data_IF_340747867677
#
_entry.id   IF_340747867677
#
_cell.length_a   1.000
_cell.length_b   1.000
_cell.length_c   1.000
_cell.angle_alpha   90.00
_cell.angle_beta   90.00
_cell.angle_gamma   90.00
#
_symmetry.space_group_name_H-M   'P 1'
#
loop_
_entity.id
_entity.type
_entity.pdbx_description
1 polymer ?
#
# COMPACT_ATOMS: atom_id res chain seq x y z
N UNK A 1 -42.95 3.56 -25.77
CA UNK A 1 -43.66 2.41 -25.92
C UNK A 1 -43.35 1.71 -27.31
N UNK A 2 -42.41 1.26 -27.16
CA UNK A 2 -42.59 -0.17 -28.36
C UNK A 2 -42.03 -1.25 -27.45
N UNK A 3 -42.00 -2.35 -27.52
CA UNK A 3 -41.88 -3.67 -27.24
C UNK A 3 -41.68 -4.71 -28.54
N UNK A 4 -40.27 -4.99 -28.07
CA UNK A 4 -39.99 -6.82 -28.31
C UNK A 4 -38.80 -7.22 -28.44
N UNK A 5 -38.03 -8.40 -28.37
CA UNK A 5 -38.83 -9.30 -27.59
C UNK A 5 -37.31 -10.10 -27.28
N UNK A 6 -37.25 -10.83 -25.94
CA UNK A 6 -36.80 -11.66 -25.68
C UNK A 6 -36.51 -12.60 -26.32
N UNK A 7 -34.85 -13.84 -26.61
CA UNK A 7 -35.33 -14.95 -27.31
C UNK A 7 -34.77 -15.44 -26.27
N UNK A 8 -35.49 -16.54 -25.69
CA UNK A 8 -34.88 -17.63 -24.71
C UNK A 8 -34.86 -18.82 -25.25
N UNK A 9 -34.57 -20.21 -25.00
CA UNK A 9 -34.20 -21.48 -25.53
C UNK A 9 -32.82 -22.04 -25.48
N UNK A 10 -32.49 -23.02 -24.96
CA UNK A 10 -32.67 -24.07 -24.08
C UNK A 10 -30.97 -24.71 -23.20
N UNK A 11 -30.97 -24.72 -22.30
CA UNK A 11 -31.18 -26.52 -21.67
C UNK A 11 -30.06 -27.45 -22.20
N UNK A 12 -29.05 -27.83 -21.66
CA UNK A 12 -28.57 -28.98 -21.83
C UNK A 12 -27.96 -29.25 -20.12
N UNK A 13 -29.29 -29.85 -19.27
CA UNK A 13 -27.95 -31.05 -18.26
C UNK A 13 -27.82 -32.38 -19.00
N UNK A 14 -26.47 -32.60 -18.47
CA UNK A 14 -26.33 -34.17 -18.12
C UNK A 14 -25.25 -34.56 -16.99
N UNK A 15 -26.10 -35.40 -16.36
CA UNK A 15 -25.17 -35.42 -15.04
C UNK A 15 -25.22 -37.24 -15.49
N UNK A 16 -23.92 -36.69 -14.45
CA UNK A 16 -23.58 -38.08 -13.50
C UNK A 16 -23.00 -39.67 -13.41
N UNK A 17 -22.26 -40.07 -13.46
CA UNK A 17 -21.38 -41.09 -12.56
C UNK A 17 -20.86 -42.59 -13.42
N UNK A 18 -20.07 -42.62 -13.26
CA UNK A 18 -19.36 -43.51 -12.54
C UNK A 18 -18.10 -44.28 -12.19
N UNK A 19 -18.05 -45.29 -10.93
CA UNK A 19 -16.42 -45.47 -10.61
C UNK A 19 -16.26 -46.97 -11.35
N UNK A 20 -14.23 -47.05 -10.95
CA UNK A 20 -14.39 -48.56 -11.50
C UNK A 20 -13.16 -48.46 -10.96
N UNK A 21 -11.94 -49.55 -10.17
CA UNK A 21 -12.37 -50.43 -9.43
C UNK A 21 -10.90 -50.83 -9.29
N UNK A 22 -10.64 -51.36 -7.97
CA UNK A 22 -9.04 -52.39 -7.75
C UNK A 22 -8.98 -53.80 -8.44
N UNK A 23 -7.87 -53.97 -9.11
CA UNK A 23 -8.17 -55.27 -9.17
C UNK A 23 -6.48 -55.66 -8.74
N UNK A 24 -6.50 -56.76 -7.81
CA UNK A 24 -5.57 -57.20 -7.52
C UNK A 24 -5.27 -58.58 -8.19
N UNK A 25 -4.00 -58.83 -8.73
CA UNK A 25 -3.63 -59.82 -9.04
C UNK A 25 -2.05 -59.93 -9.20
N UNK A 26 -1.83 -60.97 -8.41
CA UNK A 26 0.14 -61.16 -7.89
C UNK A 26 0.51 -61.79 -8.94
N UNK A 27 2.24 -61.57 -9.49
CA UNK A 27 3.07 -61.70 -9.78
C UNK A 27 4.14 -61.50 -9.13
N UNK A 28 4.77 -62.33 -8.51
CA UNK A 28 6.30 -62.03 -7.57
C UNK A 28 7.24 -62.43 -8.82
N UNK A 29 8.21 -61.02 -8.18
CA UNK A 29 9.69 -61.12 -8.87
C UNK A 29 10.54 -59.95 -7.92
N UNK A 30 11.34 -60.88 -7.27
CA UNK A 30 11.82 -60.10 -6.11
C UNK A 30 12.78 -58.84 -6.67
N UNK A 31 13.46 -57.92 -6.08
CA UNK A 31 14.64 -57.01 -5.50
C UNK A 31 14.02 -56.33 -4.76
N UNK A 32 14.55 -56.20 -3.48
CA UNK A 32 14.52 -55.24 -2.04
C UNK A 32 14.62 -54.17 -2.69
N UNK A 33 14.00 -52.84 -2.68
CA UNK A 33 14.77 -51.63 -1.43
C UNK A 33 14.11 -50.85 -0.62
N UNK A 34 14.01 -50.84 0.79
CA UNK A 34 13.29 -50.07 1.46
C UNK A 34 13.30 -49.27 1.61
N UNK A 35 11.85 -48.39 0.85
CA UNK A 35 11.34 -46.82 1.16
C UNK A 35 10.67 -47.01 2.08
N UNK A 36 11.00 -46.48 3.20
CA UNK A 36 9.98 -45.77 4.74
C UNK A 36 9.52 -44.85 4.28
N UNK A 37 8.43 -44.68 3.68
CA UNK A 37 7.32 -44.05 4.06
C UNK A 37 7.05 -43.67 5.59
N UNK A 38 7.43 -42.79 6.23
CA UNK A 38 7.10 -41.85 7.31
C UNK A 38 6.25 -40.60 6.55
N UNK A 39 4.83 -41.11 6.65
CA UNK A 39 3.95 -40.04 7.09
C UNK A 39 3.91 -38.94 8.08
N UNK A 40 4.66 -38.38 8.13
CA UNK A 40 4.94 -37.12 8.78
C UNK A 40 3.99 -36.03 9.04
N UNK A 41 3.21 -35.47 9.24
CA UNK A 41 2.04 -34.37 9.30
C UNK A 41 3.10 -32.84 8.30
N UNK A 42 2.72 -33.08 7.28
CA UNK A 42 3.58 -31.26 6.78
C UNK A 42 2.71 -30.47 7.90
N UNK A 43 3.82 -29.97 8.71
CA UNK A 43 3.70 -28.39 9.20
C UNK A 43 3.25 -27.62 8.15
N UNK A 44 2.13 -26.46 8.22
CA UNK A 44 1.40 -25.35 7.39
C UNK A 44 3.11 -24.71 6.73
N UNK A 45 3.01 -25.08 5.82
CA UNK A 45 4.24 -23.66 5.06
C UNK A 45 3.76 -22.58 5.58
N UNK A 46 4.85 -22.27 6.77
CA UNK A 46 4.28 -20.48 6.76
C UNK A 46 5.15 -19.85 5.33
N UNK A 47 4.35 -19.19 4.68
CA UNK A 47 5.06 -18.22 3.84
C UNK A 47 5.86 -17.16 4.32
N UNK A 48 6.67 -17.33 4.17
CA UNK A 48 7.51 -16.42 4.83
C UNK A 48 7.76 -14.66 4.04
N UNK A 49 6.62 -13.63 4.00
CA UNK A 49 6.55 -12.71 3.22
C UNK A 49 7.80 -11.79 3.52
N UNK A 50 8.50 -11.77 1.82
CA UNK A 50 9.86 -11.18 1.81
C UNK A 50 9.37 -9.75 2.27
N UNK A 51 10.82 -8.92 3.16
CA UNK A 51 10.45 -7.49 4.26
C UNK A 51 10.20 -6.34 2.96
N UNK A 52 10.53 -6.48 1.62
CA UNK A 52 10.44 -5.53 0.64
C UNK A 52 8.94 -5.26 -0.07
N UNK A 53 8.05 -6.56 0.17
CA UNK A 53 6.60 -6.32 0.09
C UNK A 53 5.93 -5.05 0.76
N UNK A 54 5.63 -4.33 0.19
CA UNK A 54 4.83 -3.35 0.84
C UNK A 54 4.38 -2.28 0.36
N UNK A 55 4.16 -1.06 0.99
CA UNK A 55 3.32 0.01 0.21
C UNK A 55 4.16 1.13 0.95
N UNK A 56 5.27 1.82 -0.32
CA UNK A 56 5.95 2.63 -0.10
C UNK A 56 5.40 4.25 -0.38
N UNK A 57 5.37 4.91 0.17
CA UNK A 57 4.54 6.68 0.27
C UNK A 57 5.42 7.49 0.65
N UNK A 58 5.86 8.57 -0.16
CA UNK A 58 6.11 9.83 -0.09
C UNK A 58 6.16 11.16 -0.53
N UNK A 59 6.63 12.26 -0.04
CA UNK A 59 6.29 13.71 -1.07
C UNK A 59 7.89 13.95 -1.44
N UNK A 60 8.36 13.84 -2.33
CA UNK A 60 9.69 13.49 -2.78
C UNK A 60 10.26 15.24 -3.11
N UNK A 61 10.89 16.06 -3.42
CA UNK A 61 11.72 16.74 -4.23
C UNK A 61 11.49 16.98 -6.16
N UNK A 62 10.59 17.99 -6.49
CA UNK A 62 10.34 17.74 -8.16
C UNK A 62 11.31 19.13 -8.88
N UNK A 63 12.19 19.00 -9.62
CA UNK A 63 12.60 19.99 -10.48
C UNK A 63 12.04 20.95 -10.94
N UNK A 64 10.97 20.28 -11.57
CA UNK A 64 9.78 21.01 -12.63
C UNK A 64 8.40 21.56 -12.06
N UNK A 65 8.58 21.47 -10.82
CA UNK A 65 7.30 21.43 -10.25
C UNK A 65 7.83 21.30 -8.62
N UNK A 66 6.56 21.80 -7.93
CA UNK A 66 6.51 22.25 -6.33
C UNK A 66 7.23 21.18 -5.46
N UNK A 67 6.79 19.84 -5.49
CA UNK A 67 6.86 18.10 -5.06
C UNK A 67 6.26 17.74 -5.75
N UNK A 68 6.48 16.04 -5.44
CA UNK A 68 5.99 14.88 -5.92
C UNK A 68 5.16 13.83 -4.89
N UNK A 69 4.28 13.79 -4.86
CA UNK A 69 4.33 12.49 -4.14
C UNK A 69 4.37 10.90 -5.01
N UNK A 70 5.01 10.22 -4.72
CA UNK A 70 5.13 8.88 -5.03
C UNK A 70 4.72 7.31 -3.95
N UNK A 71 3.52 6.81 -4.69
CA UNK A 71 2.92 6.03 -3.75
C UNK A 71 3.15 4.90 -4.65
N UNK A 72 3.80 3.88 -4.13
CA UNK A 72 4.39 2.68 -4.77
C UNK A 72 3.95 1.31 -3.67
N UNK A 73 3.27 0.18 -4.47
CA UNK A 73 3.07 -0.78 -3.72
C UNK A 73 3.75 -2.22 -4.44
N UNK A 74 4.80 -2.52 -4.02
CA UNK A 74 5.55 -3.78 -4.20
C UNK A 74 5.23 -4.95 -3.60
N UNK A 75 4.22 -6.23 -4.54
CA UNK A 75 3.22 -7.08 -4.18
C UNK A 75 4.00 -8.90 -4.34
N UNK A 76 4.04 -9.18 -3.43
CA UNK A 76 4.54 -10.38 -3.39
C UNK A 76 5.66 -11.32 -4.97
N UNK A 77 4.29 -11.32 -5.56
CA UNK A 77 4.46 -11.92 -7.05
C UNK A 77 5.50 -10.98 -7.99
N UNK A 78 5.99 -10.42 -7.39
CA UNK A 78 6.66 -9.39 -8.53
C UNK A 78 6.40 -8.57 -9.52
N UNK A 79 5.09 -8.24 -9.09
CA UNK A 79 3.95 -6.72 -9.24
C UNK A 79 4.05 -5.32 -8.72
N UNK A 80 4.11 -4.53 -9.31
CA UNK A 80 3.87 -3.19 -8.82
C UNK A 80 2.74 -2.71 -9.37
N UNK A 81 1.97 -1.82 -8.35
CA UNK A 81 1.37 -0.45 -8.80
C UNK A 81 2.00 0.86 -8.02
N UNK A 82 1.98 1.97 -9.17
CA UNK A 82 2.71 2.71 -8.96
C UNK A 82 2.24 4.04 -9.54
N UNK A 83 1.90 4.89 -8.38
CA UNK A 83 0.36 6.06 -8.63
C UNK A 83 2.15 7.48 -8.30
N UNK A 84 1.80 8.91 -8.72
CA UNK A 84 2.43 9.48 -9.23
C UNK A 84 1.25 10.88 -8.92
N UNK A 85 2.02 12.04 -8.20
CA UNK A 85 1.23 12.99 -8.26
C UNK A 85 2.50 14.31 -8.12
N UNK A 86 2.50 15.08 -9.56
CA UNK A 86 3.20 16.04 -9.83
C UNK A 86 2.30 17.65 -9.18
N UNK A 87 2.67 18.09 -8.79
CA UNK A 87 2.02 19.46 -7.65
C UNK A 87 2.50 20.73 -8.60
N UNK A 88 2.03 21.55 -9.14
CA UNK A 88 2.09 22.92 -9.27
C UNK A 88 1.79 23.45 -9.17
N UNK A 89 1.95 25.45 -8.94
CA UNK A 89 1.10 26.27 -8.66
C UNK A 89 -0.17 26.24 -8.70
N UNK A 90 -0.83 26.30 -9.83
CA UNK A 90 -2.15 26.33 -10.23
C UNK A 90 -3.03 24.67 -10.79
N UNK A 91 -2.06 23.54 -10.85
CA UNK A 91 -2.43 22.29 -11.15
C UNK A 91 -2.03 21.29 -11.15
N UNK A 92 -2.64 19.90 -10.91
CA UNK A 92 -1.97 18.58 -10.09
C UNK A 92 -2.07 17.86 -11.58
N UNK A 93 -1.17 16.88 -12.05
CA UNK A 93 -1.01 15.87 -12.32
C UNK A 93 -0.53 14.30 -11.77
N UNK A 94 -1.70 13.38 -12.47
CA UNK A 94 -1.71 12.54 -12.14
C UNK A 94 -1.16 11.58 -12.87
N UNK A 95 -0.30 10.50 -12.48
CA UNK A 95 -0.20 9.43 -13.28
C UNK A 95 0.61 7.93 -12.38
N UNK A 96 -0.45 7.40 -13.27
CA UNK A 96 -0.68 5.75 -12.68
C UNK A 96 0.23 4.45 -13.95
N UNK A 97 0.65 3.76 -13.35
CA UNK A 97 1.19 3.12 -13.67
C UNK A 97 1.55 1.54 -13.19
N UNK A 98 1.69 1.08 -13.14
CA UNK A 98 1.88 -1.09 -13.29
C UNK A 98 2.75 -1.82 -14.17
N UNK A 99 3.25 -2.69 -13.79
CA UNK A 99 3.89 -3.80 -14.58
C UNK A 99 4.75 -4.70 -13.11
N UNK A 100 5.84 -4.93 -13.82
CA UNK A 100 6.58 -5.81 -13.42
C UNK A 100 7.80 -5.42 -12.60
N UNK A 101 8.87 -6.03 -11.55
CA UNK A 101 10.25 -5.59 -11.22
C UNK A 101 10.64 -6.92 -10.99
N UNK A 102 12.16 -6.73 -10.86
CA UNK A 102 13.18 -7.60 -10.78
C UNK A 102 14.31 -6.93 -10.35
N UNK A 103 15.55 -7.71 -8.91
CA UNK A 103 16.59 -7.44 -8.35
C UNK A 103 17.47 -7.68 -9.18
N UNK A 104 18.69 -6.66 -9.30
CA UNK A 104 19.71 -7.17 -10.23
C UNK A 104 20.57 -8.31 -9.79
N UNK A 105 21.04 -9.02 -10.51
CA UNK A 105 21.44 -10.35 -9.90
C UNK A 105 23.12 -10.24 -9.03
N UNK A 106 24.07 -8.85 -9.27
CA UNK A 106 25.22 -8.72 -8.87
C UNK A 106 24.81 -7.70 -7.62
N UNK A 107 23.58 -6.91 -7.90
CA UNK A 107 23.22 -5.52 -6.59
C UNK A 107 21.75 -6.19 -5.87
N UNK A 108 21.61 -6.92 -4.97
CA UNK A 108 20.29 -7.34 -4.78
C UNK A 108 19.61 -6.00 -3.86
N UNK A 109 20.01 -4.99 -3.90
CA UNK A 109 19.32 -3.81 -3.09
C UNK A 109 18.48 -2.98 -4.35
N UNK A 110 19.64 -3.14 -6.04
CA UNK A 110 18.98 -2.77 -7.21
C UNK A 110 17.75 -3.17 -7.98
N UNK A 111 16.41 -2.35 -7.24
CA UNK A 111 15.49 -2.76 -7.92
C UNK A 111 14.82 -2.34 -9.71
N UNK A 112 14.36 -2.92 -10.72
CA UNK A 112 14.35 -2.45 -11.75
C UNK A 112 13.06 -2.85 -12.16
N UNK A 113 11.97 -1.54 -12.19
CA UNK A 113 10.12 -1.58 -12.38
C UNK A 113 10.32 -1.64 -14.33
N UNK A 114 9.67 -2.07 -14.89
CA UNK A 114 9.10 -2.33 -16.40
C UNK A 114 7.92 -2.10 -16.32
N UNK A 115 7.18 -1.32 -17.08
CA UNK A 115 5.85 -0.56 -16.96
C UNK A 115 5.15 -1.57 -18.11
N UNK A 116 4.44 -2.06 -17.92
CA UNK A 116 3.62 -3.12 -18.90
C UNK A 116 2.79 -2.65 -19.90
N UNK A 117 2.87 -1.15 -20.24
CA UNK A 117 1.68 -0.56 -21.24
C UNK A 117 3.19 0.15 -22.12
N UNK A 118 4.43 1.21 -21.76
CA UNK A 118 5.03 1.67 -22.43
C UNK A 118 6.51 1.05 -22.37
N UNK A 119 6.56 0.20 -21.74
CA UNK A 119 7.99 -0.26 -21.42
C UNK A 119 9.16 0.30 -20.87
N UNK A 120 8.79 1.52 -20.44
CA UNK A 120 9.25 2.23 -19.36
C UNK A 120 10.19 1.36 -18.69
N UNK A 121 11.69 1.39 -18.23
CA UNK A 121 12.70 1.01 -17.12
C UNK A 121 12.56 2.61 -16.23
N UNK A 122 12.51 1.96 -14.71
CA UNK A 122 12.35 2.92 -13.81
C UNK A 122 13.49 2.08 -12.84
N UNK A 123 14.47 2.67 -11.58
CA UNK A 123 15.35 1.76 -11.05
C UNK A 123 15.23 2.26 -9.48
N UNK A 124 15.00 1.68 -8.61
CA UNK A 124 15.03 2.16 -7.35
C UNK A 124 15.93 1.35 -6.20
N UNK A 125 16.70 2.22 -5.21
CA UNK A 125 17.35 1.63 -4.38
C UNK A 125 16.57 0.95 -3.15
N UNK A 126 16.38 -0.54 -2.65
CA UNK A 126 15.83 -0.75 -1.69
C UNK A 126 16.92 -0.90 -0.76
N UNK A 127 16.33 -0.23 0.51
CA UNK A 127 16.88 -0.20 1.81
C UNK A 127 16.47 -0.68 2.74
N UNK A 128 16.72 -1.05 4.32
CA UNK A 128 15.68 -1.04 5.29
C UNK A 128 14.40 -0.71 5.27
N UNK A 129 13.32 -1.08 5.09
CA UNK A 129 11.83 -0.70 5.23
C UNK A 129 12.03 1.08 4.46
N UNK A 130 12.81 1.20 3.61
CA UNK A 130 12.57 2.43 2.55
C UNK A 130 13.22 1.83 0.68
N UNK A 131 12.78 2.75 -0.12
CA UNK A 131 12.77 2.38 -1.25
C UNK A 131 13.57 4.25 -1.41
N UNK A 132 14.69 4.54 -3.01
CA UNK A 132 14.82 5.50 -3.09
C UNK A 132 15.10 5.07 -4.70
N UNK A 133 14.41 6.13 -5.35
CA UNK A 133 14.36 6.45 -6.73
C UNK A 133 15.82 6.31 -7.22
N UNK A 134 16.47 5.96 -8.23
CA UNK A 134 17.54 6.26 -9.02
C UNK A 134 17.45 6.67 -10.31
N UNK A 135 18.66 7.71 -11.11
CA UNK A 135 18.43 8.28 -12.14
C UNK A 135 18.11 7.16 -13.01
N UNK A 136 18.40 7.59 -14.34
CA UNK A 136 18.49 6.35 -15.57
C UNK A 136 19.62 5.78 -15.37
N UNK A 137 20.85 5.63 -14.54
CA UNK A 137 22.43 5.54 -15.26
C UNK A 137 22.57 4.71 -13.95
N UNK A 138 21.36 4.39 -12.76
CA UNK A 138 21.44 3.64 -12.42
C UNK A 138 22.05 4.45 -10.18
N UNK A 139 22.24 6.18 -10.68
CA UNK A 139 22.98 6.61 -9.84
C UNK A 139 21.64 7.23 -8.95
N UNK A 140 21.98 7.53 -7.49
CA UNK A 140 21.89 8.14 -6.42
C UNK A 140 21.72 9.86 -6.95
N UNK A 141 20.48 10.36 -6.51
CA UNK A 141 20.60 11.90 -6.70
C UNK A 141 21.51 12.92 -5.86
N UNK A 142 21.44 13.46 -6.22
CA UNK A 142 22.52 14.60 -5.07
C UNK A 142 21.29 15.02 -3.76
N UNK A 143 21.55 15.11 -2.88
CA UNK A 143 20.70 14.81 -1.81
C UNK A 143 19.66 14.07 -1.46
N UNK A 144 20.06 12.41 -1.61
CA UNK A 144 19.61 11.31 -1.74
C UNK A 144 18.61 11.52 -0.40
N UNK A 145 19.02 11.94 0.97
CA UNK A 145 18.11 11.59 2.14
C UNK A 145 16.78 12.57 1.71
N UNK A 146 16.93 13.40 0.96
CA UNK A 146 15.56 14.31 0.65
C UNK A 146 14.44 12.53 0.11
N UNK A 147 14.79 12.07 -1.01
CA UNK A 147 14.28 11.34 -1.71
C UNK A 147 13.77 9.72 -1.25
N UNK A 148 14.08 9.59 0.17
CA UNK A 148 14.02 8.64 1.07
C UNK A 148 12.33 7.90 0.85
N UNK A 149 11.70 6.95 0.30
CA UNK A 149 10.08 6.58 0.24
C UNK A 149 10.41 5.61 1.33
N UNK A 150 9.46 6.16 2.62
CA UNK A 150 9.89 4.81 3.40
C UNK A 150 8.16 3.73 2.82
N UNK A 151 8.62 3.03 3.52
CA UNK A 151 7.37 1.82 3.57
C UNK A 151 6.15 2.52 4.70
N UNK A 152 5.11 2.50 4.43
CA UNK A 152 3.63 2.98 5.56
C UNK A 152 2.75 1.86 5.49
N UNK A 153 2.25 2.13 6.71
CA UNK A 153 1.70 1.36 7.52
C UNK A 153 -0.07 1.47 7.21
N UNK A 154 -0.91 1.22 6.81
CA UNK A 154 -2.41 1.84 6.76
C UNK A 154 -2.93 1.68 8.20
N UNK A 155 -3.48 2.47 8.49
CA UNK A 155 -4.39 2.37 9.99
C UNK A 155 -5.95 2.78 9.53
N UNK A 156 -6.46 1.75 10.22
CA UNK A 156 -8.22 1.92 10.01
C UNK A 156 -8.70 3.55 10.27
N UNK A 157 -9.46 4.05 9.13
CA UNK A 157 -10.26 5.10 9.86
C UNK A 157 -11.57 5.15 9.39
N UNK A 158 -12.24 5.79 10.94
CA UNK A 158 -13.47 5.45 10.81
C UNK A 158 -14.24 7.00 10.40
N UNK A 159 -14.27 7.20 9.34
CA UNK A 159 -15.18 8.15 9.01
C UNK A 159 -16.51 8.59 9.29
N UNK A 160 -17.04 9.70 9.64
CA UNK A 160 -18.58 10.17 9.55
C UNK A 160 -19.06 11.16 8.57
N UNK A 161 -18.13 11.25 7.35
CA UNK A 161 -18.48 12.37 6.66
C UNK A 161 -19.20 11.49 5.55
N UNK A 162 -19.78 12.21 5.17
CA UNK A 162 -20.68 11.63 3.78
C UNK A 162 -20.22 11.83 2.81
N UNK A 163 -19.96 11.10 1.39
CA UNK A 163 -19.21 11.36 0.65
C UNK A 163 -17.67 11.52 0.13
N UNK A 164 -17.24 11.45 1.13
CA UNK A 164 -15.62 12.09 1.53
C UNK A 164 -15.26 10.37 1.88
N UNK A 165 -14.20 10.10 0.98
CA UNK A 165 -13.20 8.83 1.72
C UNK A 165 -11.91 9.36 2.27
N UNK A 166 -11.51 8.77 3.26
CA UNK A 166 -10.09 9.21 4.03
C UNK A 166 -9.64 8.08 4.33
N UNK A 167 -8.28 7.52 3.85
CA UNK A 167 -6.97 7.13 3.49
C UNK A 167 -6.41 7.47 4.54
N UNK A 168 -5.62 6.84 5.55
CA UNK A 168 -4.27 7.25 6.32
C UNK A 168 -3.15 6.19 6.32
N UNK A 169 -2.01 6.75 6.02
CA UNK A 169 -0.76 5.60 5.90
C UNK A 169 -0.09 6.28 7.15
N UNK A 170 0.51 5.53 8.09
CA UNK A 170 1.91 6.16 8.98
C UNK A 170 2.53 5.68 8.03
N UNK A 171 3.51 7.18 8.07
CA UNK A 171 4.71 7.67 7.34
C UNK A 171 5.66 7.82 8.14
N UNK A 172 5.67 8.48 9.35
CA UNK A 172 6.51 8.53 10.31
C UNK A 172 6.48 8.35 11.92
N UNK A 173 7.23 7.70 12.39
CA UNK A 173 7.31 7.60 14.35
C UNK A 173 8.71 8.12 14.20
N UNK A 174 8.87 8.99 15.37
CA UNK A 174 9.95 9.78 16.06
C UNK A 174 9.57 10.13 17.30
N UNK A 175 10.66 9.52 18.33
CA UNK A 175 10.50 9.95 19.93
C UNK A 175 11.06 11.31 20.09
N UNK A 176 10.03 12.36 20.42
CA UNK A 176 10.59 13.80 21.19
C UNK A 176 10.61 13.66 22.92
N UNK A 177 11.34 14.55 23.15
CA UNK A 177 11.66 14.60 24.31
C UNK A 177 11.49 16.14 24.95
N UNK A 178 10.39 16.09 25.73
CA UNK A 178 9.88 17.70 26.25
C UNK A 178 9.54 17.69 27.69
N UNK A 179 10.32 18.40 28.43
CA UNK A 179 10.31 19.25 29.78
C UNK A 179 10.59 17.58 30.72
N UNK A 180 11.68 16.73 30.43
CA UNK A 180 12.20 15.51 31.12
C UNK A 180 10.44 14.31 30.44
N UNK A 181 9.90 14.85 29.88
CA UNK A 181 8.70 13.49 29.29
C UNK A 181 9.11 12.77 27.61
N UNK A 182 8.72 11.76 27.97
CA UNK A 182 9.39 11.72 26.27
C UNK A 182 7.58 10.95 25.66
N UNK A 183 7.58 11.35 24.35
CA UNK A 183 6.20 10.97 23.78
C UNK A 183 6.78 10.75 22.64
N UNK A 184 6.08 9.51 21.97
CA UNK A 184 6.16 9.37 20.16
C UNK A 184 5.35 10.60 19.39
N UNK A 185 6.02 10.97 18.52
CA UNK A 185 5.02 11.77 17.22
C UNK A 185 4.93 10.82 15.76
N UNK A 186 3.80 10.93 15.66
CA UNK A 186 3.23 9.89 14.60
C UNK A 186 2.89 10.89 13.44
N UNK A 187 3.47 10.78 12.35
CA UNK A 187 3.17 11.65 10.96
C UNK A 187 2.36 10.53 10.19
N UNK A 188 0.81 11.02 9.83
CA UNK A 188 0.24 10.42 9.17
C UNK A 188 0.01 10.86 7.65
N UNK A 189 0.13 9.75 6.16
CA UNK A 189 0.08 10.84 5.03
C UNK A 189 -1.38 10.49 4.63
N UNK A 190 -2.21 11.35 4.95
CA UNK A 190 -3.71 11.09 4.47
C UNK A 190 -4.27 11.51 2.87
N UNK A 191 -4.74 10.68 2.24
CA UNK A 191 -5.42 10.75 1.03
C UNK A 191 -7.05 11.41 1.49
N UNK A 192 -7.48 12.11 0.96
CA UNK A 192 -8.58 13.11 1.34
C UNK A 192 -9.35 12.79 0.26
N UNK A 193 -10.43 12.45 -0.51
CA UNK A 193 -10.90 12.45 -1.39
C UNK A 193 -12.81 13.10 -1.47
N UNK A 194 -12.74 14.41 -1.54
CA UNK A 194 -13.87 14.42 -1.51
C UNK A 194 -15.18 14.76 -2.95
N UNK A 195 -15.54 13.55 -2.97
CA UNK A 195 -16.54 13.28 -3.67
C UNK A 195 -17.82 13.85 -4.20
N UNK A 196 -17.80 14.92 -3.02
CA UNK A 196 -19.32 15.81 -2.83
C UNK A 196 -19.19 17.17 -3.89
N UNK A 197 -20.42 17.80 -4.50
CA UNK A 197 -20.58 18.82 -4.62
C UNK A 197 -20.01 19.87 -4.33
N UNK A 198 -19.61 19.88 -2.91
CA UNK A 198 -19.29 21.21 -1.87
C UNK A 198 -18.03 21.24 -1.53
N UNK A 199 -17.26 22.27 -1.51
CA UNK A 199 -15.99 22.01 -0.54
C UNK A 199 -16.00 21.53 0.99
N UNK A 200 -15.08 20.66 1.21
CA UNK A 200 -14.88 20.19 2.72
C UNK A 200 -13.81 21.36 3.25
N UNK A 201 -14.42 21.65 4.24
CA UNK A 201 -13.44 21.77 5.61
C UNK A 201 -13.37 21.22 6.51
N UNK A 202 -12.18 20.69 6.79
CA UNK A 202 -11.59 19.34 7.75
C UNK A 202 -10.88 20.55 8.58
N UNK A 203 -10.89 20.12 9.53
CA UNK A 203 -9.67 21.11 11.04
C UNK A 203 -9.36 19.89 11.68
N UNK A 204 -7.97 20.62 12.58
CA UNK A 204 -7.59 19.70 13.26
C UNK A 204 -8.30 18.87 14.15
N UNK A 205 -9.69 19.43 14.76
CA UNK A 205 -10.27 19.22 16.16
C UNK A 205 -11.08 17.95 15.49
N UNK A 206 -11.39 18.12 13.98
CA UNK A 206 -12.61 16.94 13.38
C UNK A 206 -11.81 15.63 13.27
N UNK A 207 -9.62 15.64 13.32
CA UNK A 207 -9.23 14.62 13.20
C UNK A 207 -8.83 13.91 14.64
N UNK A 208 -8.94 12.76 14.62
CA UNK A 208 -8.69 12.09 16.06
C UNK A 208 -7.94 10.64 16.09
N UNK A 209 -7.16 10.67 16.64
CA UNK A 209 -6.52 9.73 17.07
C UNK A 209 -6.79 8.68 18.38
N UNK A 210 -7.43 7.48 17.93
CA UNK A 210 -7.86 6.91 19.16
C UNK A 210 -6.83 5.64 19.61
N UNK A 211 -6.48 5.20 20.71
CA UNK A 211 -5.66 4.14 21.16
C UNK A 211 -6.31 2.82 21.58
N UNK A 212 -5.46 1.51 21.77
CA UNK A 212 -6.20 0.57 22.45
C UNK A 212 -6.61 0.59 23.39
N UNK A 213 -6.57 1.72 24.20
CA UNK A 213 -7.19 2.48 25.94
C UNK A 213 -8.46 3.03 25.42
N UNK A 214 -8.81 3.27 24.39
CA UNK A 214 -10.03 4.59 23.91
C UNK A 214 -9.70 6.16 24.26
N UNK A 215 -8.15 6.12 24.83
CA UNK A 215 -8.05 7.61 24.75
C UNK A 215 -7.98 8.98 23.14
N UNK A 216 -8.47 9.62 23.13
CA UNK A 216 -8.51 10.49 22.28
C UNK A 216 -7.11 11.60 22.05
N UNK A 217 -6.65 11.61 20.98
CA UNK A 217 -5.37 11.97 20.36
C UNK A 217 -6.05 13.28 19.73
N UNK A 218 -6.14 14.76 19.96
CA UNK A 218 -5.89 15.46 18.57
C UNK A 218 -4.82 15.50 17.88
N UNK A 219 -5.17 15.72 16.26
CA UNK A 219 -4.18 15.92 15.31
C UNK A 219 -3.55 17.50 14.98
N UNK A 220 -2.87 17.44 14.63
CA UNK A 220 -1.91 18.96 13.95
C UNK A 220 -1.83 18.64 13.01
N UNK A 221 -2.45 19.63 12.14
CA UNK A 221 -2.49 19.39 10.43
C UNK A 221 -1.00 20.33 10.29
N UNK A 222 0.03 19.83 9.98
CA UNK A 222 1.39 20.34 9.36
C UNK A 222 1.68 21.81 8.37
N UNK A 223 0.39 21.65 7.29
CA UNK A 223 0.12 23.04 6.46
C UNK A 223 -1.27 23.58 6.96
N UNK A 224 -1.20 23.83 8.13
CA UNK A 224 -2.66 24.63 8.52
C UNK A 224 -2.62 26.11 8.14
N UNK A 225 -3.71 27.06 7.63
CA UNK A 225 -5.13 25.99 7.11
C UNK A 225 -4.99 25.25 5.99
N UNK A 226 -5.26 23.99 6.02
CA UNK A 226 -6.28 23.54 5.00
C UNK A 226 -7.17 24.27 4.10
N UNK A 227 -6.75 24.98 2.78
CA UNK A 227 -7.60 25.81 2.44
C UNK A 227 -8.85 24.43 1.87
N UNK A 228 -9.84 24.84 2.10
CA UNK A 228 -11.25 24.39 1.82
C UNK A 228 -10.89 23.36 0.40
N UNK A 229 -10.97 21.59 0.99
CA UNK A 229 -10.72 20.89 -0.06
C UNK A 229 -11.54 21.08 -1.09
N UNK A 230 -11.17 21.13 -2.60
CA UNK A 230 -12.64 21.45 -3.57
C UNK A 230 -13.43 20.29 -3.88
N UNK A 231 -14.22 20.80 -3.96
CA UNK A 231 -15.38 18.99 -4.54
C UNK A 231 -14.70 18.56 -5.94
N UNK A 232 -15.45 17.20 -5.44
CA UNK A 232 -15.00 16.61 -6.46
C UNK A 232 -13.51 16.43 -6.67
N UNK A 233 -12.84 16.32 -5.78
CA UNK A 233 -11.29 16.15 -5.78
C UNK A 233 -10.54 15.81 -4.61
N UNK A 234 -9.54 15.46 -4.81
CA UNK A 234 -8.36 14.82 -4.02
C UNK A 234 -7.69 15.18 -3.00
N UNK A 235 -7.37 15.93 -2.12
CA UNK A 235 -6.69 16.11 -1.39
C UNK A 235 -5.34 15.19 -0.33
N UNK A 236 -3.85 15.61 -0.36
CA UNK A 236 -2.82 15.18 0.26
C UNK A 236 -2.69 15.81 1.32
N UNK A 237 -2.63 15.42 2.49
CA UNK A 237 -1.87 16.27 3.67
C UNK A 237 -1.30 15.18 4.84
N UNK A 238 -0.21 15.33 5.32
CA UNK A 238 0.80 15.13 6.50
C UNK A 238 -0.18 15.55 7.79
N UNK A 239 -0.78 14.69 8.79
CA UNK A 239 -1.29 15.15 9.77
C UNK A 239 -0.42 14.05 11.34
N UNK A 240 0.07 14.82 12.16
CA UNK A 240 0.69 14.73 13.51
C UNK A 240 -0.09 14.96 14.73
N UNK A 241 0.44 13.33 15.02
CA UNK A 241 -0.38 13.11 16.36
C UNK A 241 1.02 13.11 17.41
N UNK A 242 0.87 13.45 18.62
CA UNK A 242 1.79 13.66 19.75
C UNK A 242 1.27 12.47 20.65
N UNK A 243 2.11 11.79 21.18
CA UNK A 243 1.44 10.48 21.21
C UNK A 243 2.16 9.71 22.56
N UNK A 244 1.25 9.24 23.32
CA UNK A 244 2.03 8.84 24.78
C UNK A 244 2.74 7.53 24.58
N UNK A 245 4.13 7.07 24.70
CA UNK A 245 5.10 5.94 24.35
C UNK A 245 4.47 4.80 25.38
N UNK A 246 3.56 4.35 26.12
CA UNK A 246 2.89 3.73 26.37
C UNK A 246 1.45 3.46 25.78
N UNK A 247 1.40 3.39 25.19
CA UNK A 247 0.37 2.97 24.36
C UNK A 247 0.47 3.06 22.56
N UNK A 248 -0.55 1.97 22.07
CA UNK A 248 -0.72 1.82 20.54
C UNK A 248 -1.44 2.13 19.91
N UNK A 249 -1.30 2.99 18.64
CA UNK A 249 -2.68 3.54 17.86
C UNK A 249 -3.72 2.52 17.18
N UNK A 250 -4.99 2.90 17.64
CA UNK A 250 -6.09 1.72 17.03
C UNK A 250 -6.97 2.05 15.83
N UNK A 251 -7.19 3.49 15.80
CA UNK A 251 -7.37 4.14 14.57
C UNK A 251 -7.72 5.04 14.59
N UNK A 252 -7.80 6.21 13.78
CA UNK A 252 -8.34 7.50 13.27
C UNK A 252 -9.71 7.22 13.21
N UNK A 253 -10.60 8.69 13.86
CA UNK A 253 -12.17 8.92 14.27
C UNK A 253 -11.86 10.29 13.03
N UNK A 254 -13.11 10.06 12.15
CA UNK A 254 -13.03 11.69 11.44
C UNK A 254 -14.74 11.89 12.02
N UNK A 255 -14.78 13.20 12.67
CA UNK A 255 -15.82 13.82 12.80
C UNK A 255 -16.77 14.67 11.97
#
# INVERSE_FOLDING_TARGET
>A
MIIMKQAMITLSFFALLLSSGCDNKNSTSSVNEKFNLSEQPSQPIQVQIPSWVGHYQAFIPCKTCEKKLVSIRLHQNKTYSLKEISFFKHKTIQKESSGTFTFDEKNSNLLQLMDDKTQQRRYFSLHAHSIEPLDQDKNQFKDFEKYQIPQVQTIQVNNALKYVDIEADLFKSEKIESNGITSTQLTYFFEINNQSDQPLKLRDSDIILVDNKNNEHLATIKNNPISPIKSNSTQHALVVFIYPDSSQPAYIKIK
#
